data_IF_524568854433
#
_entry.id   IF_524568854433
#
_cell.length_a   1.000
_cell.length_b   1.000
_cell.length_c   1.000
_cell.angle_alpha   90.00
_cell.angle_beta   90.00
_cell.angle_gamma   90.00
#
_symmetry.space_group_name_H-M   'P 1'
#
loop_
_entity.id
_entity.type
_entity.pdbx_description
1 polymer ?
#
# COMPACT_ATOMS: atom_id res chain seq x y z
N UNK A 1 -24.56 2.36 -18.56
CA UNK A 1 -24.47 3.70 -17.05
C UNK A 1 -24.27 2.36 -15.84
N UNK A 2 -25.57 2.04 -15.35
CA UNK A 2 -25.25 1.02 -13.68
C UNK A 2 -24.27 0.66 -13.80
N UNK A 3 -23.97 -0.62 -14.86
CA UNK A 3 -22.65 -0.95 -14.25
C UNK A 3 -21.52 -0.61 -14.22
N UNK A 4 -20.88 0.24 -15.50
CA UNK A 4 -19.87 1.33 -15.36
C UNK A 4 -19.57 2.10 -13.64
N UNK A 5 -21.28 2.62 -13.76
CA UNK A 5 -21.06 3.77 -11.91
C UNK A 5 -20.53 2.35 -10.72
N UNK A 6 -20.82 0.89 -11.04
CA UNK A 6 -20.34 0.30 -9.80
C UNK A 6 -19.30 -0.15 -10.37
N UNK A 7 -18.76 -0.77 -11.05
CA UNK A 7 -17.03 -1.12 -11.24
C UNK A 7 -15.93 0.13 -11.36
N UNK A 8 -16.69 1.56 -11.20
CA UNK A 8 -15.90 2.72 -10.83
C UNK A 8 -15.85 2.90 -9.68
N UNK A 9 -16.68 2.18 -8.89
CA UNK A 9 -16.91 2.23 -7.24
C UNK A 9 -15.78 1.43 -6.76
N UNK A 10 -15.38 0.19 -7.37
CA UNK A 10 -14.30 -0.87 -6.80
C UNK A 10 -13.13 -0.03 -7.64
N UNK A 11 -12.94 0.29 -8.38
CA UNK A 11 -11.30 0.84 -9.43
C UNK A 11 -10.98 1.85 -8.60
N UNK A 12 -11.81 2.90 -8.24
CA UNK A 12 -11.77 4.17 -6.52
C UNK A 12 -11.28 3.37 -5.82
N UNK A 13 -12.02 2.54 -5.14
CA UNK A 13 -12.02 1.72 -3.58
C UNK A 13 -10.68 1.27 -3.70
N UNK A 14 -9.69 0.32 -4.71
CA UNK A 14 -8.78 -0.50 -5.17
C UNK A 14 -7.50 0.97 -4.78
N UNK A 15 -7.83 1.54 -5.72
CA UNK A 15 -6.94 2.52 -5.93
C UNK A 15 -6.58 4.11 -4.34
N UNK A 16 -7.75 4.05 -3.74
CA UNK A 16 -7.62 4.58 -2.73
C UNK A 16 -7.06 3.67 -1.64
N UNK A 17 -7.11 2.69 -1.14
CA UNK A 17 -6.39 1.93 -0.39
C UNK A 17 -5.12 2.44 0.03
N UNK A 18 -4.33 2.30 -0.87
CA UNK A 18 -2.95 2.37 -0.95
C UNK A 18 -2.47 3.56 -0.56
N UNK A 19 -3.23 4.34 -0.65
CA UNK A 19 -2.89 5.81 -0.44
C UNK A 19 -2.43 5.96 1.21
N UNK A 20 -2.86 4.88 2.06
CA UNK A 20 -2.80 4.74 3.86
C UNK A 20 -1.26 4.34 3.59
N UNK A 21 -0.51 3.32 2.64
CA UNK A 21 -0.33 2.28 3.10
C UNK A 21 1.55 3.18 2.54
N UNK A 22 1.53 4.01 1.54
CA UNK A 22 2.13 5.38 0.91
C UNK A 22 2.62 6.11 2.18
N UNK A 23 1.25 6.53 2.63
CA UNK A 23 1.64 8.22 3.51
C UNK A 23 2.22 7.30 5.05
N UNK A 24 1.60 6.68 5.24
CA UNK A 24 2.31 6.41 6.82
C UNK A 24 3.73 5.83 6.82
N UNK A 25 4.53 5.21 6.13
CA UNK A 25 6.12 5.97 6.01
C UNK A 25 6.54 7.07 6.07
N UNK A 26 6.06 8.29 5.51
CA UNK A 26 6.50 9.44 6.05
C UNK A 26 6.22 10.28 7.36
N UNK A 27 4.89 9.63 7.52
CA UNK A 27 4.36 10.09 9.05
C UNK A 27 5.32 9.49 10.11
N UNK A 28 5.70 7.97 10.03
CA UNK A 28 6.39 7.62 11.10
C UNK A 28 7.84 7.81 10.87
N UNK A 29 8.48 8.23 9.43
CA UNK A 29 10.00 8.51 9.30
C UNK A 29 10.12 9.80 10.27
N UNK A 30 8.86 11.19 10.54
CA UNK A 30 8.67 12.00 11.18
C UNK A 30 8.41 12.10 12.03
N UNK A 31 7.75 11.25 12.90
CA UNK A 31 7.48 11.09 14.38
C UNK A 31 8.66 10.29 14.81
N UNK A 32 8.67 8.71 14.09
CA UNK A 32 9.81 8.04 15.43
C UNK A 32 11.06 8.29 14.86
N UNK A 33 11.55 9.28 14.01
CA UNK A 33 12.72 9.59 12.95
C UNK A 33 13.20 8.63 12.70
N UNK A 34 12.57 7.58 12.44
CA UNK A 34 13.33 6.26 11.53
C UNK A 34 14.40 6.17 9.97
N UNK A 35 14.58 5.57 9.56
CA UNK A 35 15.18 5.93 8.06
C UNK A 35 14.15 5.64 7.69
N UNK A 36 14.24 6.67 6.08
CA UNK A 36 12.85 6.56 5.24
C UNK A 36 13.00 5.24 5.08
N UNK A 37 11.34 4.36 4.80
CA UNK A 37 10.94 3.36 4.47
C UNK A 37 10.79 2.84 3.07
N UNK A 38 10.16 3.72 2.09
CA UNK A 38 10.19 4.15 1.26
C UNK A 38 10.48 5.44 0.12
N UNK A 39 11.19 5.51 -0.72
CA UNK A 39 11.24 6.17 -1.87
C UNK A 39 10.16 7.11 -2.54
N UNK A 40 9.86 8.36 -2.63
CA UNK A 40 8.99 9.14 -3.68
C UNK A 40 8.99 8.86 -4.91
N UNK A 41 9.89 7.76 -5.74
CA UNK A 41 10.34 7.38 -6.95
C UNK A 41 9.52 6.07 -6.87
N UNK A 42 9.79 5.61 -6.04
CA UNK A 42 8.77 3.96 -5.74
C UNK A 42 7.09 4.07 -5.62
N UNK A 43 7.02 5.32 -5.08
CA UNK A 43 5.50 5.22 -5.13
C UNK A 43 5.07 6.15 -6.45
N UNK A 44 5.44 6.52 -7.56
CA UNK A 44 5.48 7.13 -8.41
C UNK A 44 5.72 5.96 -9.62
N UNK A 45 5.95 4.66 -8.99
CA UNK A 45 6.45 3.23 -9.57
C UNK A 45 5.11 2.45 -9.23
N UNK A 46 4.36 2.89 -7.60
CA UNK A 46 3.27 1.70 -7.36
C UNK A 46 1.88 2.52 -8.42
N UNK A 47 1.80 4.05 -8.04
CA UNK A 47 0.57 4.40 -8.54
C UNK A 47 0.43 4.37 -10.39
N UNK A 48 1.82 4.92 -11.02
CA UNK A 48 1.35 4.83 -12.66
C UNK A 48 2.44 4.04 -13.16
N UNK A 49 2.92 2.85 -12.57
CA UNK A 49 3.55 1.57 -13.37
C UNK A 49 2.36 0.22 -12.86
N UNK A 50 2.41 -0.11 -11.37
CA UNK A 50 2.02 -1.29 -11.16
C UNK A 50 0.29 -1.82 -11.14
N UNK A 51 -0.17 -0.25 -10.70
CA UNK A 51 -1.92 -0.38 -10.20
C UNK A 51 -2.87 -0.06 -11.07
N UNK A 52 -1.82 0.74 -12.90
CA UNK A 52 -3.02 1.38 -13.28
C UNK A 52 -3.53 0.22 -14.54
N UNK A 53 -2.72 -1.27 -14.26
CA UNK A 53 -3.70 -1.72 -15.28
C UNK A 53 -4.55 -3.01 -14.61
N UNK A 54 -4.59 -3.47 -13.19
CA UNK A 54 -5.02 -3.78 -12.31
C UNK A 54 -6.72 -3.14 -11.92
N UNK A 55 -6.47 -1.52 -12.04
CA UNK A 55 -7.64 -0.29 -11.50
C UNK A 55 -7.98 -0.64 -13.04
N UNK A 56 -8.11 -0.58 -14.45
CA UNK A 56 -8.53 -0.71 -15.26
C UNK A 56 -9.43 -1.97 -15.67
N UNK A 57 -8.58 -3.12 -14.91
CA UNK A 57 -9.14 -4.45 -15.09
C UNK A 57 -10.12 -4.11 -14.71
N UNK A 58 -10.56 -3.89 -13.50
CA UNK A 58 -11.74 -3.68 -12.56
C UNK A 58 -12.75 -2.94 -13.39
N UNK A 59 -12.89 -2.05 -14.18
CA UNK A 59 -13.80 -1.52 -15.09
C UNK A 59 -14.88 -2.54 -15.80
N UNK A 60 -13.89 -3.68 -15.82
CA UNK A 60 -14.38 -4.99 -17.14
C UNK A 60 -15.17 -5.64 -16.03
N UNK A 61 -15.90 -5.45 -14.98
CA UNK A 61 -16.58 -6.70 -14.57
C UNK A 61 -17.93 -6.69 -14.85
N UNK A 62 -18.35 -8.11 -14.58
CA UNK A 62 -19.30 -8.04 -14.57
C UNK A 62 -20.67 -7.76 -13.61
N UNK A 63 -21.65 -7.88 -13.84
CA UNK A 63 -22.88 -7.80 -12.35
C UNK A 63 -23.11 -8.52 -11.75
N UNK A 64 -22.77 -8.24 -10.60
CA UNK A 64 -23.01 -8.88 -9.54
C UNK A 64 -24.50 -9.57 -9.30
N UNK A 65 -25.00 -9.13 -9.27
CA UNK A 65 -26.73 -8.98 -9.62
C UNK A 65 -27.87 -8.42 -10.85
N UNK A 66 -28.92 -8.76 -10.53
CA UNK A 66 -29.41 -8.14 -11.17
C UNK A 66 -29.90 -6.28 -11.60
N UNK A 67 -28.89 -6.27 -12.23
CA UNK A 67 -28.60 -4.40 -12.29
C UNK A 67 -30.10 -3.89 -12.93
N UNK A 68 -31.19 -4.80 -13.61
CA UNK A 68 -31.68 -4.41 -14.81
C UNK A 68 -33.24 -4.41 -13.21
N UNK A 69 -33.27 -5.42 -12.13
CA UNK A 69 -34.21 -5.07 -11.84
C UNK A 69 -33.99 -4.07 -10.64
N UNK A 70 -33.11 -3.46 -10.43
CA UNK A 70 -32.88 -2.29 -9.26
C UNK A 70 -33.92 -1.49 -9.80
N UNK A 71 -34.13 0.04 -8.81
CA UNK A 71 -34.31 1.41 -9.40
C UNK A 71 -33.34 1.96 -9.40
N UNK A 72 -33.74 3.11 -10.25
CA UNK A 72 -32.94 4.23 -10.54
C UNK A 72 -32.08 4.73 -9.31
N UNK A 73 -31.08 4.85 -8.96
CA UNK A 73 -30.05 5.67 -8.03
C UNK A 73 -30.62 6.99 -7.82
N UNK A 74 -30.71 7.59 -6.11
CA UNK A 74 -31.17 8.67 -5.77
C UNK A 74 -29.66 9.76 -5.77
N UNK A 75 -29.64 10.40 -7.05
CA UNK A 75 -28.48 11.51 -6.95
C UNK A 75 -27.78 12.26 -5.80
N UNK A 76 -28.56 12.65 -4.90
CA UNK A 76 -28.22 13.32 -3.46
C UNK A 76 -27.68 12.04 -2.23
N UNK A 77 -28.04 10.80 -2.34
CA UNK A 77 -27.80 9.79 -1.32
C UNK A 77 -26.51 8.76 -1.64
N UNK A 78 -26.39 8.10 -2.91
CA UNK A 78 -25.88 7.13 -3.20
C UNK A 78 -24.79 7.61 -4.29
N UNK A 79 -23.81 8.47 -3.79
CA UNK A 79 -22.64 9.17 -4.18
C UNK A 79 -21.65 8.18 -4.81
N UNK A 80 -21.12 8.06 -5.28
CA UNK A 80 -19.87 7.29 -6.34
C UNK A 80 -18.55 6.90 -4.81
N UNK A 81 -18.08 7.94 -4.13
CA UNK A 81 -17.54 7.54 -3.43
C UNK A 81 -18.75 8.02 -1.68
N UNK A 82 -18.35 7.10 -0.77
CA UNK A 82 -19.36 7.45 0.38
C UNK A 82 -18.67 7.10 1.09
N UNK A 83 -19.05 8.05 2.59
CA UNK A 83 -18.18 7.67 3.92
C UNK A 83 -17.88 5.79 4.33
N UNK A 84 -18.63 5.45 4.22
CA UNK A 84 -19.00 3.99 4.20
C UNK A 84 -17.43 2.89 3.35
N UNK A 85 -17.57 3.28 2.18
CA UNK A 85 -16.71 2.89 1.28
C UNK A 85 -15.12 3.17 1.91
N UNK A 86 -14.91 4.77 2.61
CA UNK A 86 -13.99 5.69 2.20
C UNK A 86 -13.16 5.17 3.72
N UNK A 87 -14.24 4.38 4.74
CA UNK A 87 -13.87 4.06 5.94
C UNK A 87 -13.19 2.39 6.03
N UNK A 88 -13.73 1.88 5.32
CA UNK A 88 -13.51 0.67 4.90
C UNK A 88 -12.52 0.43 3.90
N UNK A 89 -12.13 1.20 2.93
CA UNK A 89 -10.89 1.45 1.83
C UNK A 89 -9.70 1.52 2.95
N UNK A 90 -9.58 3.01 3.53
CA UNK A 90 -8.79 3.83 4.24
C UNK A 90 -8.20 3.22 5.93
N UNK A 91 -9.29 2.90 6.88
CA UNK A 91 -8.60 2.60 7.66
C UNK A 91 -8.94 0.89 8.44
N UNK A 92 -9.52 -0.04 7.41
CA UNK A 92 -9.23 -1.78 7.52
C UNK A 92 -8.04 -2.21 6.53
N UNK A 93 -8.76 -1.83 5.32
CA UNK A 93 -7.50 -2.46 4.36
C UNK A 93 -6.09 -1.65 4.12
N UNK A 94 -6.43 -0.14 4.28
CA UNK A 94 -5.07 0.37 3.80
C UNK A 94 -4.22 0.30 5.38
N UNK A 95 -4.81 0.45 6.17
CA UNK A 95 -3.87 0.25 7.80
C UNK A 95 -3.39 -1.38 7.71
N UNK A 96 -4.13 -2.47 7.22
CA UNK A 96 -3.44 -3.90 7.21
C UNK A 96 -2.31 -3.84 6.30
N UNK A 97 -2.62 -2.99 5.14
CA UNK A 97 -1.07 -2.96 4.31
C UNK A 97 -0.36 -1.95 4.33
N UNK A 98 -0.69 -0.74 5.09
CA UNK A 98 0.61 -0.35 6.47
C UNK A 98 1.49 -1.08 7.26
N UNK A 99 0.42 -2.01 7.93
CA UNK A 99 1.45 -2.86 9.09
C UNK A 99 2.03 -4.12 8.19
N UNK A 100 1.54 -4.50 7.27
CA UNK A 100 2.32 -5.87 6.66
C UNK A 100 3.21 -4.84 6.30
N UNK A 101 3.97 -3.84 5.25
CA UNK A 101 4.40 -3.25 4.69
C UNK A 101 5.97 -2.76 5.27
N UNK A 102 5.36 -2.21 6.86
CA UNK A 102 6.18 -1.77 8.17
C UNK A 102 6.78 -3.17 8.51
N UNK A 103 6.52 -4.38 8.61
CA UNK A 103 6.57 -5.61 8.96
C UNK A 103 7.80 -6.12 7.94
N UNK A 104 7.74 -6.30 7.00
CA UNK A 104 8.53 -6.44 5.59
C UNK A 104 9.80 -5.29 5.86
N UNK A 105 9.57 -4.17 6.02
CA UNK A 105 10.50 -2.90 6.52
C UNK A 105 11.55 -3.32 7.61
N UNK A 106 10.95 -3.87 8.69
CA UNK A 106 12.07 -3.96 9.90
C UNK A 106 12.85 -5.39 9.45
N UNK A 107 11.59 -6.34 9.19
CA UNK A 107 12.66 -7.58 9.04
C UNK A 107 13.99 -7.77 8.36
N UNK A 108 13.52 -6.62 6.71
CA UNK A 108 14.91 -6.84 6.09
C UNK A 108 15.82 -5.94 6.80
N UNK A 109 15.55 -4.63 8.17
CA UNK A 109 16.41 -4.23 8.46
C UNK A 109 16.99 -4.76 9.62
N UNK A 110 16.30 -5.52 10.04
CA UNK A 110 16.75 -6.95 11.19
C UNK A 110 17.60 -7.85 10.96
N UNK A 111 17.41 -8.09 9.66
CA UNK A 111 18.72 -9.17 9.41
C UNK A 111 19.54 -8.47 8.71
N UNK A 112 19.88 -7.44 8.42
CA UNK A 112 20.79 -6.91 8.05
C UNK A 112 21.37 -6.14 9.53
N UNK A 113 20.86 -6.23 10.50
CA UNK A 113 21.56 -6.04 11.78
C UNK A 113 21.35 -4.48 12.46
N UNK A 114 20.16 -4.44 12.17
CA UNK A 114 19.44 -2.84 12.32
C UNK A 114 18.05 -3.03 13.30
N UNK A 115 17.90 -3.33 14.66
CA UNK A 115 16.87 -4.02 15.26
C UNK A 115 15.81 -2.71 15.47
N UNK A 116 14.75 -3.20 15.22
CA UNK A 116 13.14 -1.98 15.06
C UNK A 116 13.38 -1.01 16.55
N UNK A 117 14.21 -1.69 17.74
CA UNK A 117 14.13 -0.83 18.59
C UNK A 117 15.42 0.66 18.21
N UNK A 118 16.48 -0.20 17.25
CA UNK A 118 17.52 0.90 17.19
C UNK A 118 17.00 1.85 16.11
N UNK A 119 16.02 1.48 15.46
CA UNK A 119 15.89 2.19 14.09
C UNK A 119 15.27 3.78 14.84
N UNK A 120 14.90 3.63 15.67
CA UNK A 120 14.19 4.33 16.19
C UNK A 120 14.87 5.79 16.88
N UNK A 121 15.01 7.04 16.03
CA UNK A 121 15.60 8.20 16.14
C UNK A 121 16.88 8.03 15.61
N UNK A 122 17.44 7.28 14.78
CA UNK A 122 18.41 6.65 13.75
C UNK A 122 18.57 7.52 12.96
N UNK A 123 17.53 8.42 12.22
CA UNK A 123 17.21 9.33 10.72
C UNK A 123 18.60 10.09 10.88
N UNK A 124 18.81 10.84 12.14
CA UNK A 124 20.11 11.74 12.47
C UNK A 124 20.88 11.22 11.99
N UNK A 125 21.45 10.11 12.66
CA UNK A 125 22.83 9.87 11.93
C UNK A 125 22.53 8.82 10.69
N UNK A 126 21.56 8.61 10.32
CA UNK A 126 21.76 7.72 9.03
C UNK A 126 21.90 8.84 7.92
N UNK A 127 21.19 9.83 7.96
CA UNK A 127 21.35 10.92 6.70
C UNK A 127 22.93 11.61 6.99
N UNK A 128 23.59 11.69 7.82
CA UNK A 128 24.81 12.32 8.15
C UNK A 128 25.72 11.85 7.25
N UNK A 129 25.95 12.99 5.72
CA UNK A 129 27.10 12.26 4.90
C UNK A 129 28.50 12.56 5.69
N UNK A 130 28.66 12.95 6.96
CA UNK A 130 30.30 12.82 7.61
C UNK A 130 30.34 11.58 8.34
N UNK A 131 29.52 10.86 8.74
CA UNK A 131 29.75 9.64 9.50
C UNK A 131 30.08 8.24 8.91
N UNK A 132 30.77 7.89 9.03
CA UNK A 132 31.24 6.86 8.07
C UNK A 132 30.98 5.27 9.12
N UNK A 133 31.45 5.98 9.79
CA UNK A 133 31.45 4.55 11.35
C UNK A 133 29.92 4.25 12.19
N UNK A 134 29.00 4.31 11.34
CA UNK A 134 27.61 4.06 12.48
C UNK A 134 27.42 2.47 12.96
N UNK A 135 27.58 2.59 14.22
CA UNK A 135 27.29 0.94 14.96
C UNK A 135 25.97 0.80 14.87
N UNK A 136 26.13 -0.46 14.89
CA UNK A 136 24.37 -0.87 14.67
C UNK A 136 24.10 -2.32 15.60
N UNK A 137 23.39 -2.78 15.63
CA UNK A 137 22.65 -3.70 16.81
C UNK A 137 23.80 -4.45 16.88
N UNK A 138 24.93 -5.07 16.40
CA UNK A 138 25.57 -6.30 16.34
C UNK A 138 27.37 -5.80 16.63
N UNK A 139 27.10 -4.50 16.59
CA UNK A 139 28.40 -3.33 16.94
C UNK A 139 29.15 -3.50 15.60
N UNK A 140 28.93 -3.60 14.54
CA UNK A 140 29.02 -3.21 12.95
C UNK A 140 29.11 -1.85 12.52
N UNK A 141 30.37 -1.55 11.87
CA UNK A 141 30.67 -0.31 11.42
C UNK A 141 29.70 0.09 9.97
N UNK A 142 29.30 1.09 9.68
CA UNK A 142 28.45 0.85 8.72
C UNK A 142 28.55 2.73 7.95
N UNK A 143 29.45 2.54 6.78
CA UNK A 143 29.90 3.80 6.05
C UNK A 143 28.77 4.29 4.80
N UNK A 144 28.21 5.58 4.92
CA UNK A 144 27.63 6.39 4.46
C UNK A 144 26.81 5.37 3.05
N UNK A 145 27.85 4.65 2.50
CA UNK A 145 27.31 4.60 1.13
C UNK A 145 26.68 2.88 1.06
N UNK A 146 27.25 2.32 2.34
CA UNK A 146 26.77 0.68 2.45
C UNK A 146 25.07 1.53 3.22
N UNK A 147 24.90 2.39 3.86
CA UNK A 147 23.69 2.61 4.68
C UNK A 147 22.82 2.84 3.86
N UNK A 148 22.80 3.95 2.64
CA UNK A 148 22.43 4.33 1.19
C UNK A 148 21.59 3.19 0.85
N UNK A 149 22.99 2.12 0.47
CA UNK A 149 22.66 1.17 -0.66
C UNK A 149 21.16 0.35 0.97
N UNK A 150 21.61 -0.29 1.48
CA UNK A 150 20.22 -0.86 2.63
C UNK A 150 19.01 -0.08 2.88
N UNK A 151 19.14 0.99 2.22
CA UNK A 151 17.84 2.34 2.80
C UNK A 151 17.08 2.03 0.95
N UNK A 152 18.12 1.61 -0.04
CA UNK A 152 17.14 1.48 -1.28
C UNK A 152 16.31 -0.19 -1.45
N UNK A 153 17.71 -1.11 -0.55
CA UNK A 153 16.58 -2.35 -0.42
C UNK A 153 15.52 -2.33 0.41
N UNK A 154 15.79 -1.49 1.25
CA UNK A 154 14.27 -1.18 2.18
C UNK A 154 13.45 -1.05 1.16
N UNK A 155 13.48 0.42 0.60
CA UNK A 155 12.91 0.80 -0.44
C UNK A 155 12.12 -0.38 -1.54
N UNK A 156 13.06 -0.99 -2.23
CA UNK A 156 12.22 -2.40 -3.12
C UNK A 156 11.64 -3.25 -2.38
N UNK A 157 11.85 -3.86 -0.74
CA UNK A 157 11.48 -4.63 -0.11
C UNK A 157 9.86 -4.07 0.22
N UNK A 158 9.57 -3.14 0.53
CA UNK A 158 8.30 -2.04 0.75
C UNK A 158 7.25 -2.24 -0.19
N UNK A 159 8.01 -1.97 -1.86
CA UNK A 159 7.66 -1.30 -2.73
C UNK A 159 6.98 -3.11 -3.56
N UNK A 160 7.64 -4.00 -3.12
CA UNK A 160 7.11 -5.70 -3.37
C UNK A 160 5.92 -5.98 -2.57
N UNK A 161 6.03 -5.74 -1.16
CA UNK A 161 5.22 -6.01 -0.02
C UNK A 161 3.90 -5.32 -0.63
N UNK A 162 3.83 -4.04 -0.71
CA UNK A 162 2.84 -3.46 -1.40
C UNK A 162 2.11 -3.55 -2.11
N UNK A 163 2.75 -4.32 -3.60
CA UNK A 163 2.24 -4.99 -4.71
C UNK A 163 1.62 -6.29 -4.33
N UNK A 164 2.38 -7.08 -3.51
CA UNK A 164 1.68 -8.49 -3.27
C UNK A 164 0.49 -8.16 -2.06
N UNK A 165 0.42 -7.09 -0.91
CA UNK A 165 -1.14 -6.70 -1.31
C UNK A 165 -2.14 -6.13 -1.66
N UNK A 166 -1.46 -5.52 -2.93
CA UNK A 166 -2.46 -4.95 -3.83
C UNK A 166 -3.11 -6.32 -4.90
N UNK A 167 -2.44 -7.54 -4.93
CA UNK A 167 -2.78 -8.23 -5.35
C UNK A 167 -3.58 -8.79 -5.15
N UNK A 168 -4.01 -8.65 -3.12
CA UNK A 168 -4.67 -9.76 -2.48
C UNK A 168 -6.54 -8.63 -2.43
N UNK A 169 -6.18 -7.55 -2.62
CA UNK A 169 -7.02 -6.25 -2.42
C UNK A 169 -7.30 -6.44 -4.02
N UNK A 170 -7.20 -6.84 -5.30
CA UNK A 170 -7.51 -6.64 -6.40
C UNK A 170 -8.67 -7.60 -6.08
N UNK A 171 -7.99 -8.71 -5.83
CA UNK A 171 -9.18 -10.42 -5.65
C UNK A 171 -10.73 -9.40 -4.75
N UNK A 172 -10.30 -9.08 -3.87
CA UNK A 172 -11.19 -8.33 -2.48
C UNK A 172 -11.92 -7.60 -3.32
N UNK A 173 -11.69 -7.22 -4.01
CA UNK A 173 -12.29 -5.61 -4.72
C UNK A 173 -13.43 -6.01 -6.11
N UNK A 174 -12.95 -7.22 -7.24
CA UNK A 174 -14.11 -7.80 -7.69
C UNK A 174 -15.44 -8.00 -7.08
N UNK A 175 -15.52 -8.14 -6.55
CA UNK A 175 -17.06 -8.47 -5.81
C UNK A 175 -17.21 -7.98 -4.35
N UNK A 176 -18.23 -6.99 -4.16
CA UNK A 176 -19.16 -5.66 -3.49
C UNK A 176 -19.58 -6.59 -1.94
N UNK A 177 -20.71 -7.84 -3.15
CA UNK A 177 -21.35 -8.47 -1.84
C UNK A 177 -21.20 -10.11 -2.20
N UNK A 178 -20.86 -10.57 -3.02
CA UNK A 178 -20.55 -12.10 -3.45
C UNK A 178 -19.41 -12.01 -3.38
N UNK A 179 -19.65 -13.95 -3.11
CA UNK A 179 -18.39 -14.56 -2.45
C UNK A 179 -17.58 -14.82 -3.84
N UNK A 180 -15.87 -14.43 -3.69
CA UNK A 180 -15.07 -15.00 -4.78
C UNK A 180 -15.23 -15.91 -5.28
N UNK A 181 -15.78 -17.04 -4.78
CA UNK A 181 -15.72 -18.49 -5.31
C UNK A 181 -17.11 -18.64 -5.87
N UNK A 182 -18.15 -18.00 -5.89
CA UNK A 182 -19.73 -17.70 -6.75
C UNK A 182 -19.27 -16.92 -8.25
N UNK A 183 -18.37 -16.09 -8.07
CA UNK A 183 -18.39 -14.91 -8.97
C UNK A 183 -17.33 -15.72 -9.95
N UNK A 184 -16.11 -16.52 -9.54
CA UNK A 184 -15.23 -17.12 -10.33
C UNK A 184 -14.05 -16.20 -10.14
N UNK A 185 -13.02 -16.61 -9.54
CA UNK A 185 -11.25 -15.59 -9.61
C UNK A 185 -10.73 -15.87 -11.05
N UNK A 186 -11.20 -16.10 -12.28
CA UNK A 186 -10.55 -16.17 -13.43
C UNK A 186 -11.57 -15.93 -14.40
N UNK A 187 -12.82 -15.60 -14.15
CA UNK A 187 -13.65 -15.25 -14.66
C UNK A 187 -13.85 -13.28 -14.29
N UNK A 188 -12.64 -12.33 -15.09
CA UNK A 188 -13.88 -11.23 -15.85
C UNK A 188 -14.94 -11.23 -17.17
#
# INVERSE_FOLDING_TARGET
GRLIFDNLKKSIAYTLTKNIAELCPFLIYIIASIPLPIGTVTILFIDLGTDIIPSIALAYEKPESDIMNRRPRNARIDHLVNSKLATYSYLQIGVTQAVGAFLSYFTVMAEEGWLPITCIGLRKHWEQVDEQELEDSYGQEWTFVQRQQQEFVCYTAFFVAIVIQQLADLVIRKTRRNSVFTQGLFRN
#
